data_IF_854443732966
#
_entry.id   IF_854443732966
#
_cell.length_a   1.000
_cell.length_b   1.000
_cell.length_c   1.000
_cell.angle_alpha   90.00
_cell.angle_beta   90.00
_cell.angle_gamma   90.00
#
_symmetry.space_group_name_H-M   'P 1'
#
loop_
_entity.id
_entity.type
_entity.pdbx_description
1 polymer ?
#
# COMPACT_ATOMS: atom_id res chain seq x y z
N UNK A 1 -36.48 -6.49 -13.00
CA UNK A 1 -35.33 -5.46 -12.92
C UNK A 1 -35.60 -4.20 -13.94
N UNK A 2 -35.89 -4.66 -15.38
CA UNK A 2 -36.41 -3.94 -16.09
C UNK A 2 -37.84 -3.56 -16.07
N UNK A 3 -38.05 -2.71 -15.86
CA UNK A 3 -38.06 -0.99 -17.05
C UNK A 3 -36.85 -0.01 -15.96
N UNK A 4 -36.51 -0.59 -14.75
CA UNK A 4 -36.16 0.09 -13.61
C UNK A 4 -34.27 0.20 -13.53
N UNK A 5 -34.02 -0.21 -14.27
CA UNK A 5 -32.17 -0.56 -14.83
C UNK A 5 -31.63 0.33 -15.46
N UNK A 6 -31.40 1.39 -15.42
CA UNK A 6 -30.29 2.13 -16.76
C UNK A 6 -28.78 1.57 -16.40
N UNK A 7 -28.05 1.10 -17.13
CA UNK A 7 -26.74 0.82 -17.61
C UNK A 7 -26.46 0.80 -18.77
N UNK A 8 -25.17 1.99 -18.42
CA UNK A 8 -24.45 2.53 -19.88
C UNK A 8 -23.02 1.99 -19.80
N UNK A 9 -22.67 1.61 -20.90
CA UNK A 9 -21.10 1.24 -20.92
C UNK A 9 -20.37 2.08 -21.31
N UNK A 10 -18.82 2.70 -20.58
CA UNK A 10 -18.26 3.68 -21.24
C UNK A 10 -18.00 3.64 -22.61
N UNK A 11 -17.99 2.58 -22.94
CA UNK A 11 -17.64 2.30 -24.64
C UNK A 11 -18.76 2.46 -25.32
N UNK A 12 -19.77 2.71 -25.04
CA UNK A 12 -20.97 2.95 -25.45
C UNK A 12 -21.44 4.59 -25.53
N UNK A 13 -20.46 5.47 -24.89
CA UNK A 13 -20.93 6.68 -24.81
C UNK A 13 -20.03 7.53 -25.10
N UNK A 14 -18.85 7.50 -25.05
CA UNK A 14 -17.57 7.88 -24.96
C UNK A 14 -16.52 7.19 -26.00
N UNK A 15 -16.02 7.67 -27.37
CA UNK A 15 -15.65 6.85 -28.20
C UNK A 15 -13.95 7.71 -28.33
N UNK A 16 -13.58 8.79 -27.81
CA UNK A 16 -12.46 9.89 -26.86
C UNK A 16 -11.51 9.41 -26.85
N UNK A 17 -11.88 8.67 -25.70
CA UNK A 17 -11.20 7.48 -24.30
C UNK A 17 -10.17 7.04 -25.53
N UNK A 18 -8.83 6.98 -25.14
CA UNK A 18 -7.65 6.30 -25.53
C UNK A 18 -7.50 4.72 -25.03
N UNK A 19 -7.18 3.57 -26.16
CA UNK A 19 -7.08 2.49 -25.41
C UNK A 19 -6.17 2.27 -23.52
N UNK A 20 -7.12 1.45 -23.14
CA UNK A 20 -6.19 1.50 -21.58
C UNK A 20 -5.28 0.35 -21.75
N UNK A 21 -3.56 0.63 -21.60
CA UNK A 21 -2.58 -0.28 -21.35
C UNK A 21 -2.62 -0.53 -19.67
N UNK A 22 -3.59 -1.66 -19.60
CA UNK A 22 -2.97 -2.02 -18.32
C UNK A 22 -1.90 -3.60 -18.27
N UNK A 23 -1.21 -3.06 -16.87
CA UNK A 23 0.25 -4.14 -16.58
C UNK A 23 0.38 -4.67 -15.28
N UNK A 24 -0.17 -5.42 -14.88
CA UNK A 24 0.41 -6.23 -13.28
C UNK A 24 1.80 -6.36 -13.26
N UNK A 25 2.66 -5.87 -12.14
CA UNK A 25 3.68 -5.37 -11.45
C UNK A 25 3.73 -6.29 -10.40
N UNK A 26 4.36 -7.68 -10.33
CA UNK A 26 4.91 -8.50 -8.77
C UNK A 26 6.06 -8.00 -8.88
N UNK A 27 6.03 -7.76 -7.49
CA UNK A 27 6.97 -6.95 -6.20
C UNK A 27 7.48 -7.63 -5.06
N UNK A 28 8.63 -8.01 -5.18
CA UNK A 28 8.97 -9.25 -3.81
C UNK A 28 9.27 -8.18 -2.68
N UNK A 29 8.85 -8.80 -1.67
CA UNK A 29 8.85 -8.38 -0.27
C UNK A 29 10.33 -7.96 -0.39
N UNK A 30 10.63 -6.80 0.59
CA UNK A 30 11.90 -6.86 0.92
C UNK A 30 12.96 -7.55 2.63
N UNK A 31 13.76 -7.68 2.67
CA UNK A 31 14.44 -8.71 4.04
C UNK A 31 13.62 -8.71 4.82
N UNK A 32 13.48 -7.12 5.51
CA UNK A 32 12.37 -6.44 6.17
C UNK A 32 11.18 -6.99 6.23
N UNK A 33 10.40 -6.69 5.28
CA UNK A 33 9.53 -6.95 4.93
C UNK A 33 9.26 -9.27 5.46
N UNK A 34 10.01 -9.91 4.18
CA UNK A 34 9.78 -10.86 4.83
C UNK A 34 10.05 -11.40 6.30
N UNK A 35 11.24 -10.88 7.29
CA UNK A 35 10.71 -11.24 8.82
C UNK A 35 9.81 -10.80 9.46
N UNK A 36 9.45 -9.71 9.02
CA UNK A 36 7.95 -9.27 9.88
C UNK A 36 6.97 -10.37 9.39
N UNK A 37 6.74 -10.55 7.95
CA UNK A 37 6.07 -11.53 7.34
C UNK A 37 6.03 -12.98 8.31
N UNK A 38 7.08 -13.21 8.26
CA UNK A 38 7.32 -15.10 9.10
C UNK A 38 7.17 -14.81 10.51
N UNK A 39 7.11 -13.57 11.06
CA UNK A 39 6.71 -13.53 12.42
C UNK A 39 5.21 -13.53 12.32
N UNK A 40 4.75 -12.53 11.98
CA UNK A 40 3.02 -12.38 11.64
C UNK A 40 2.42 -13.87 11.81
N UNK A 41 3.09 -14.16 10.30
CA UNK A 41 2.65 -16.10 10.14
C UNK A 41 2.66 -16.76 11.14
N UNK A 42 3.72 -17.29 11.69
CA UNK A 42 4.21 -17.93 12.64
C UNK A 42 3.69 -17.50 14.44
N UNK A 43 3.78 -16.70 14.64
CA UNK A 43 2.51 -16.09 15.83
C UNK A 43 1.10 -16.74 15.57
N UNK A 44 0.74 -16.59 14.32
CA UNK A 44 -0.55 -16.90 13.65
C UNK A 44 -1.01 -18.37 13.67
N UNK A 45 0.04 -19.08 13.20
CA UNK A 45 0.05 -20.47 12.93
C UNK A 45 0.26 -21.14 14.23
N UNK A 46 1.24 -20.58 15.37
CA UNK A 46 1.03 -21.39 16.22
C UNK A 46 -0.13 -21.42 17.80
N UNK A 47 -0.93 -20.36 17.90
CA UNK A 47 -2.29 -20.15 17.48
C UNK A 47 -3.27 -21.19 17.33
N UNK A 48 -3.53 -21.33 15.77
CA UNK A 48 -4.14 -22.08 14.88
C UNK A 48 -3.79 -23.37 15.17
N UNK A 49 -2.74 -24.01 15.72
CA UNK A 49 -1.95 -25.61 16.28
C UNK A 49 -2.52 -25.86 17.99
N UNK A 50 -2.62 -24.41 18.29
CA UNK A 50 -2.85 -24.95 19.90
C UNK A 50 -4.18 -24.78 19.70
N UNK A 51 -5.27 -24.47 19.36
CA UNK A 51 -6.57 -24.10 19.46
C UNK A 51 -7.53 -25.24 18.66
N UNK A 52 -6.67 -26.00 17.76
CA UNK A 52 -7.59 -26.83 17.15
C UNK A 52 -8.32 -25.50 15.54
N UNK A 53 -8.67 -26.27 14.65
CA UNK A 53 -9.49 -25.71 13.44
C UNK A 53 -10.80 -25.59 13.70
N UNK A 54 -11.27 -25.68 14.41
CA UNK A 54 -13.11 -25.66 15.02
C UNK A 54 -13.13 -24.37 16.18
N UNK A 55 -11.80 -24.12 16.66
CA UNK A 55 -12.12 -23.20 17.70
C UNK A 55 -11.77 -21.80 17.61
N UNK A 56 -11.43 -21.38 16.12
CA UNK A 56 -10.91 -20.45 16.06
C UNK A 56 -11.75 -19.41 15.34
N UNK A 57 -12.19 -18.10 15.94
CA UNK A 57 -12.84 -17.30 15.29
C UNK A 57 -12.69 -16.55 14.14
N UNK A 58 -13.37 -16.63 13.38
CA UNK A 58 -13.37 -15.86 12.15
C UNK A 58 -12.96 -14.68 12.22
N UNK A 59 -12.77 -13.72 13.35
CA UNK A 59 -12.20 -12.26 13.31
C UNK A 59 -10.85 -11.96 13.99
N UNK A 60 -10.16 -13.67 14.29
CA UNK A 60 -9.10 -13.70 14.31
C UNK A 60 -7.84 -13.99 13.04
N UNK A 61 -8.93 -14.58 12.45
CA UNK A 61 -8.28 -14.69 11.06
C UNK A 61 -8.11 -13.68 9.81
N UNK A 62 -9.18 -13.24 10.23
CA UNK A 62 -9.76 -11.65 9.06
C UNK A 62 -8.58 -10.65 9.80
N UNK A 63 -8.41 -10.54 11.12
CA UNK A 63 -7.01 -9.50 11.73
C UNK A 63 -5.82 -10.04 11.24
N UNK A 64 -5.50 -11.46 11.06
CA UNK A 64 -4.11 -11.82 10.30
C UNK A 64 -4.08 -11.09 8.66
N UNK A 65 -5.56 -11.83 8.35
CA UNK A 65 -5.25 -11.83 6.44
C UNK A 65 -4.87 -10.07 6.69
N UNK A 66 -5.35 -9.20 7.16
CA UNK A 66 -5.23 -7.38 7.40
C UNK A 66 -4.19 -7.38 7.56
N UNK A 67 -3.45 -8.16 8.41
CA UNK A 67 -2.00 -7.49 9.06
C UNK A 67 -0.97 -7.81 8.00
N UNK A 68 -1.37 -9.09 7.39
CA UNK A 68 -0.24 -9.61 6.41
C UNK A 68 -0.27 -8.46 4.58
N UNK A 69 -1.66 -8.16 4.72
CA UNK A 69 -1.93 -7.46 3.80
C UNK A 69 -1.12 -5.86 3.84
N UNK A 70 -1.51 -5.56 4.95
CA UNK A 70 -0.74 -3.78 5.83
C UNK A 70 1.11 -4.64 5.33
N UNK A 71 1.62 -5.87 5.72
CA UNK A 71 3.17 -5.93 5.90
C UNK A 71 3.47 -5.69 4.36
N UNK A 72 2.91 -6.65 3.71
CA UNK A 72 2.70 -6.73 2.16
C UNK A 72 2.96 -5.61 1.61
N UNK A 73 2.00 -4.32 1.72
CA UNK A 73 2.51 -3.01 1.65
C UNK A 73 3.56 -2.02 1.74
N UNK A 74 3.37 -1.87 2.99
CA UNK A 74 4.70 -0.85 3.96
C UNK A 74 4.49 -1.33 5.38
N UNK A 75 5.51 -1.20 6.16
CA UNK A 75 5.64 -2.01 7.35
C UNK A 75 5.15 -0.67 8.33
N UNK A 76 5.09 0.49 7.97
CA UNK A 76 4.92 1.30 8.58
C UNK A 76 3.25 1.82 8.75
N UNK A 77 2.54 0.92 8.36
CA UNK A 77 1.42 0.12 8.72
C UNK A 77 1.25 -0.58 9.68
N UNK A 78 1.60 -1.67 10.31
CA UNK A 78 1.77 -2.29 11.60
C UNK A 78 2.21 -1.23 12.55
N UNK A 79 0.95 -1.66 14.04
CA UNK A 79 0.95 -0.75 14.74
C UNK A 79 2.27 -0.97 15.58
N UNK A 80 3.30 0.24 15.92
CA UNK A 80 4.16 0.42 16.77
C UNK A 80 5.29 0.31 15.91
N UNK A 81 5.17 -0.69 14.43
CA UNK A 81 6.73 -0.61 13.88
C UNK A 81 7.28 0.43 13.04
N UNK A 82 6.64 1.51 13.25
CA UNK A 82 6.84 2.60 12.50
C UNK A 82 7.80 3.60 13.57
N UNK A 83 7.37 2.95 14.86
CA UNK A 83 8.20 4.11 15.76
C UNK A 83 9.70 3.31 16.27
N UNK A 84 9.64 2.15 16.26
CA UNK A 84 10.29 1.05 16.07
C UNK A 84 11.45 1.64 15.43
N UNK A 85 11.42 1.35 14.28
CA UNK A 85 11.94 1.51 12.70
C UNK A 85 13.34 2.43 12.91
N UNK A 86 12.35 3.90 13.44
CA UNK A 86 12.69 4.96 13.05
C UNK A 86 13.09 5.94 14.32
N UNK A 87 13.59 4.93 15.53
CA UNK A 87 14.05 5.24 16.78
C UNK A 87 15.10 6.02 16.85
N UNK A 88 16.25 5.55 15.68
CA UNK A 88 17.67 5.62 16.21
C UNK A 88 17.90 6.45 14.88
N UNK A 89 16.85 6.83 13.84
CA UNK A 89 17.32 8.00 12.62
C UNK A 89 17.47 9.33 13.22
N UNK A 90 18.24 9.49 12.71
CA UNK A 90 18.64 11.31 13.41
C UNK A 90 18.65 12.28 12.56
N UNK A 91 18.70 11.73 11.03
CA UNK A 91 18.63 12.95 9.75
C UNK A 91 17.38 12.45 8.95
N UNK A 92 17.08 13.19 7.98
CA UNK A 92 15.67 13.05 7.34
C UNK A 92 16.18 11.94 6.42
N UNK A 93 17.81 12.09 5.82
CA UNK A 93 18.11 11.35 5.03
C UNK A 93 17.94 9.54 5.61
N UNK A 94 18.55 9.60 6.67
CA UNK A 94 18.20 8.16 7.77
C UNK A 94 16.57 7.74 7.15
N UNK A 95 15.52 8.86 7.57
CA UNK A 95 14.41 8.10 7.54
C UNK A 95 13.70 7.90 6.38
N UNK A 96 14.61 8.52 5.32
CA UNK A 96 14.54 8.61 3.34
C UNK A 96 14.67 7.31 3.54
N UNK A 97 15.46 6.68 3.72
CA UNK A 97 16.31 5.13 3.27
C UNK A 97 15.33 4.21 4.22
N UNK A 98 15.19 4.67 5.66
CA UNK A 98 14.20 3.75 6.35
C UNK A 98 12.74 3.22 5.67
N UNK A 99 12.19 4.33 5.03
CA UNK A 99 11.13 4.52 4.85
C UNK A 99 10.97 3.35 2.86
N UNK A 100 12.06 3.74 2.48
CA UNK A 100 12.55 2.50 1.35
C UNK A 100 12.35 1.15 1.26
N UNK A 101 13.30 1.07 2.31
CA UNK A 101 13.83 -0.11 3.05
C UNK A 101 12.11 -0.80 3.37
N UNK A 102 11.62 -0.57 4.00
CA UNK A 102 10.59 -0.75 4.76
C UNK A 102 9.15 -1.25 3.71
N UNK A 103 9.27 -1.01 2.28
CA UNK A 103 8.50 -1.24 1.03
C UNK A 103 8.97 -1.75 -0.32
N UNK A 104 9.28 -3.00 -0.74
CA UNK A 104 9.63 -3.28 -1.91
C UNK A 104 8.55 -2.43 -2.93
N UNK A 105 7.63 -2.24 -2.81
CA UNK A 105 6.12 -1.62 -3.79
C UNK A 105 6.72 0.19 -3.48
N UNK A 106 7.36 0.49 -2.47
CA UNK A 106 7.64 1.78 -2.49
C UNK A 106 8.94 1.94 -3.30
N UNK A 107 9.70 1.29 -2.78
CA UNK A 107 11.05 1.10 -3.61
C UNK A 107 11.21 1.51 -5.58
N UNK A 108 9.88 0.45 -6.08
CA UNK A 108 9.40 0.18 -6.88
C UNK A 108 8.53 1.77 -7.56
N UNK A 109 7.85 2.01 -6.92
CA UNK A 109 7.41 3.50 -6.72
C UNK A 109 8.15 4.25 -7.01
N UNK A 110 9.02 4.76 -6.39
CA UNK A 110 10.30 5.59 -6.46
C UNK A 110 10.93 5.85 -7.85
N UNK A 111 11.17 4.44 -8.66
CA UNK A 111 11.84 4.34 -9.48
C UNK A 111 10.58 4.95 -10.67
N UNK A 112 9.47 4.13 -10.54
CA UNK A 112 8.24 4.72 -11.60
C UNK A 112 8.29 6.47 -11.81
N UNK A 113 8.21 7.03 -10.32
CA UNK A 113 8.35 8.40 -10.18
C UNK A 113 9.57 9.59 -10.87
N UNK A 114 10.67 8.44 -10.94
CA UNK A 114 11.69 9.77 -11.25
C UNK A 114 11.79 9.23 -13.22
N UNK A 115 11.36 7.96 -13.35
CA UNK A 115 10.72 7.79 -14.81
C UNK A 115 10.09 8.41 -15.49
N UNK A 116 8.89 8.41 -14.89
CA UNK A 116 7.86 9.68 -15.42
C UNK A 116 7.87 10.88 -15.50
N UNK A 117 8.40 11.44 -14.37
CA UNK A 117 8.75 12.76 -14.14
C UNK A 117 9.84 13.00 -15.29
N UNK A 118 11.02 12.22 -15.71
CA UNK A 118 12.34 12.81 -17.25
C UNK A 118 10.94 12.58 -18.52
N UNK A 119 9.56 11.94 -18.74
CA UNK A 119 8.92 11.30 -19.67
C UNK A 119 7.77 12.65 -19.41
N UNK A 120 7.75 13.54 -18.03
CA UNK A 120 6.43 14.61 -18.44
C UNK A 120 5.45 14.34 -18.20
N UNK A 121 5.04 12.73 -17.69
CA UNK A 121 4.17 12.07 -17.31
C UNK A 121 2.92 12.85 -16.24
N UNK A 122 2.03 13.10 -16.41
CA UNK A 122 1.07 12.87 -15.13
C UNK A 122 0.83 11.66 -13.94
N UNK A 123 0.61 11.37 -12.99
CA UNK A 123 0.84 10.58 -12.54
C UNK A 123 -0.71 10.20 -11.22
N UNK A 124 -1.67 9.21 -11.53
CA UNK A 124 -2.02 8.89 -10.39
C UNK A 124 -2.17 7.60 -9.40
N UNK A 125 -2.47 8.08 -8.56
CA UNK A 125 -1.68 6.81 -7.44
C UNK A 125 -3.03 6.35 -6.27
N UNK A 126 -3.55 5.21 -6.18
CA UNK A 126 -4.90 4.62 -5.64
C UNK A 126 -4.36 3.86 -4.60
N UNK A 127 -4.62 4.21 -3.37
CA UNK A 127 -4.19 2.98 -2.39
C UNK A 127 -5.50 2.82 -1.54
N UNK A 128 -5.86 1.74 -1.13
CA UNK A 128 -7.24 0.97 -0.31
C UNK A 128 -6.90 1.82 1.42
N UNK A 129 -5.41 1.92 1.78
CA UNK A 129 -5.34 1.75 3.08
C UNK A 129 -5.13 3.81 2.76
N UNK A 130 -5.77 4.45 4.04
CA UNK A 130 -5.94 5.68 4.19
C UNK A 130 -4.31 5.94 4.80
N UNK A 131 -3.74 5.27 5.24
CA UNK A 131 -2.11 5.72 6.00
C UNK A 131 -1.01 5.10 5.05
N UNK A 132 -1.40 4.43 4.00
CA UNK A 132 -0.59 4.76 2.89
C UNK A 132 -0.01 5.44 1.98
N UNK A 133 -1.67 6.46 2.08
CA UNK A 133 -1.33 7.58 1.09
C UNK A 133 -0.45 8.83 2.01
N UNK A 134 -0.87 9.06 3.70
CA UNK A 134 -0.20 9.38 4.38
C UNK A 134 1.48 9.02 4.30
N UNK A 135 1.90 8.35 3.89
CA UNK A 135 3.60 7.78 3.61
C UNK A 135 3.56 7.61 2.84
N UNK A 136 2.73 7.97 1.77
CA UNK A 136 3.24 8.38 0.37
C UNK A 136 3.17 10.02 0.31
N UNK A 137 2.61 10.74 0.82
CA UNK A 137 2.66 12.18 1.53
C UNK A 137 4.24 12.40 1.83
N UNK A 138 4.77 11.63 2.47
CA UNK A 138 5.72 11.98 3.62
C UNK A 138 7.19 11.57 2.47
N UNK A 139 6.70 10.72 1.44
CA UNK A 139 7.95 10.31 1.25
C UNK A 139 7.94 11.57 -0.24
N UNK A 140 6.64 11.97 -0.75
CA UNK A 140 6.75 12.65 -1.44
C UNK A 140 7.59 14.53 -1.47
N UNK A 141 6.84 14.76 -0.17
CA UNK A 141 7.50 15.71 0.58
C UNK A 141 9.40 15.52 0.77
N UNK A 142 9.59 15.17 0.77
CA UNK A 142 10.74 14.61 1.50
C UNK A 142 11.73 14.75 -0.33
N UNK A 143 11.52 14.35 -0.69
CA UNK A 143 11.67 14.35 -2.34
C UNK A 143 11.61 15.90 -3.19
N UNK A 144 10.76 16.61 -2.74
CA UNK A 144 10.27 18.21 -2.86
C UNK A 144 9.52 18.20 -4.05
N UNK A 145 8.64 16.69 -4.09
CA UNK A 145 7.49 16.45 -5.37
C UNK A 145 6.29 17.58 -4.94
N UNK A 146 5.94 18.33 -5.75
CA UNK A 146 4.42 18.99 -5.70
C UNK A 146 2.99 17.68 -6.21
N UNK A 147 2.23 17.48 -5.07
CA UNK A 147 0.96 16.49 -5.08
C UNK A 147 0.04 17.15 -4.63
N UNK A 148 -1.14 16.80 -4.96
CA UNK A 148 -2.86 16.91 -4.44
C UNK A 148 -3.11 15.37 -4.02
N UNK A 149 -3.68 15.43 -3.25
CA UNK A 149 -3.88 14.58 -1.87
C UNK A 149 -5.74 14.69 -2.03
N UNK A 150 -6.44 13.82 -2.32
CA UNK A 150 -7.83 13.15 -2.71
C UNK A 150 -8.37 12.39 -1.27
N UNK A 151 -8.78 12.28 -0.18
CA UNK A 151 -9.33 11.48 0.52
C UNK A 151 -10.82 11.75 1.09
N UNK A 152 -11.47 10.80 1.42
CA UNK A 152 -13.15 10.98 1.78
C UNK A 152 -12.97 11.97 3.22
N UNK A 153 -11.92 12.43 3.47
CA UNK A 153 -12.48 13.68 4.57
C UNK A 153 -12.09 15.21 3.84
N UNK A 154 -11.67 14.96 2.90
CA UNK A 154 -12.21 16.33 2.60
C UNK A 154 -13.59 16.51 1.96
N UNK A 155 -14.01 17.29 2.72
CA UNK A 155 -15.02 18.41 2.19
C UNK A 155 -15.39 18.96 1.47
N UNK A 156 -15.88 19.45 0.20
CA UNK A 156 -16.54 20.12 -0.65
C UNK A 156 -16.78 21.55 -0.07
#
# INVERSE_FOLDING_TARGET
MKPHFLRRLKEEVEDSIPPLNETVVEVGLTNLQNTYYKGIYGENRMVLAKFGTNSIKTSQLNNMDVQLRKCCNHLFLLKGVEEELTRDCKTDEDLYNKLLESSGKLMLLDKFIEKFRKENHKMLIFSQFKRMLDIIELYLRMKGISYEKLTGSVKN
#
